data_IF_826044403226
#
_entry.id   IF_826044403226
#
_cell.length_a   1.000
_cell.length_b   1.000
_cell.length_c   1.000
_cell.angle_alpha   90.00
_cell.angle_beta   90.00
_cell.angle_gamma   90.00
#
_symmetry.space_group_name_H-M   'P 1'
#
loop_
_entity.id
_entity.type
_entity.pdbx_description
1 polymer ?
#
# COMPACT_ATOMS: atom_id res chain seq x y z
N UNK A 1 3.39 13.81 -22.19
CA UNK A 1 4.19 12.69 -23.17
C UNK A 1 4.60 11.33 -22.54
N UNK A 2 3.99 10.48 -22.26
CA UNK A 2 3.83 9.22 -21.53
C UNK A 2 4.98 8.28 -21.67
N UNK A 3 6.09 8.01 -21.28
CA UNK A 3 7.25 6.84 -21.76
C UNK A 3 6.29 5.44 -21.46
N UNK A 4 5.84 4.54 -22.62
CA UNK A 4 5.55 3.77 -22.14
C UNK A 4 6.70 2.41 -21.99
N UNK A 5 7.09 1.27 -21.20
CA UNK A 5 7.70 0.54 -20.91
C UNK A 5 7.83 -0.08 -22.16
N UNK A 6 8.85 -0.03 -23.34
CA UNK A 6 9.25 -0.72 -24.03
C UNK A 6 9.93 -2.19 -23.90
N UNK A 7 9.23 -3.20 -23.79
CA UNK A 7 10.01 -4.49 -23.70
C UNK A 7 9.94 -5.17 -25.04
N UNK A 8 11.64 -5.23 -25.21
CA UNK A 8 11.78 -5.73 -27.14
C UNK A 8 11.95 -7.39 -26.47
N UNK A 9 11.37 -7.95 -26.63
CA UNK A 9 11.30 -9.51 -26.67
C UNK A 9 12.17 -10.27 -27.90
N UNK A 10 13.55 -10.92 -26.98
CA UNK A 10 14.41 -11.22 -28.27
C UNK A 10 13.53 -12.30 -29.66
N UNK A 11 14.05 -12.32 -30.44
CA UNK A 11 13.38 -12.94 -31.58
C UNK A 11 13.41 -14.81 -31.31
N UNK A 12 14.73 -14.72 -30.48
CA UNK A 12 14.12 -16.09 -30.39
C UNK A 12 14.88 -16.69 -28.68
N UNK A 13 14.13 -17.62 -27.79
CA UNK A 13 15.00 -18.45 -26.68
C UNK A 13 15.99 -18.83 -26.98
N UNK A 14 16.51 -18.49 -26.03
CA UNK A 14 18.67 -19.37 -26.24
C UNK A 14 18.43 -20.86 -26.43
N UNK A 15 18.78 -21.96 -27.19
CA UNK A 15 19.02 -22.96 -27.26
C UNK A 15 19.42 -23.20 -25.57
N UNK A 16 17.91 -24.75 -25.02
CA UNK A 16 17.70 -25.26 -24.52
C UNK A 16 19.12 -26.49 -24.07
N UNK A 17 19.96 -26.24 -23.32
CA UNK A 17 21.04 -27.21 -23.15
C UNK A 17 21.20 -27.83 -21.88
N UNK A 18 21.03 -28.45 -21.30
CA UNK A 18 20.79 -29.14 -19.81
C UNK A 18 19.48 -29.47 -19.15
N UNK A 19 18.68 -30.72 -19.33
CA UNK A 19 18.37 -31.88 -19.01
C UNK A 19 17.72 -31.32 -17.59
N UNK A 20 17.35 -30.26 -17.28
CA UNK A 20 16.25 -29.87 -16.14
C UNK A 20 15.03 -30.58 -15.80
N UNK A 21 14.59 -31.51 -15.01
CA UNK A 21 13.33 -32.03 -15.69
C UNK A 21 12.20 -31.65 -15.22
N UNK A 22 11.93 -30.22 -15.16
CA UNK A 22 10.44 -29.56 -15.14
C UNK A 22 10.34 -28.01 -15.66
N UNK A 23 10.39 -28.40 -17.31
CA UNK A 23 10.16 -27.66 -18.35
C UNK A 23 9.08 -28.23 -19.07
N UNK A 24 8.23 -27.10 -18.96
CA UNK A 24 6.79 -27.29 -19.88
C UNK A 24 5.80 -26.07 -20.25
N UNK A 25 5.16 -25.60 -20.89
CA UNK A 25 5.44 -24.51 -22.10
C UNK A 25 4.35 -23.32 -21.66
N UNK A 26 3.10 -23.53 -20.76
CA UNK A 26 1.81 -23.43 -20.67
C UNK A 26 1.59 -22.16 -18.90
N UNK A 27 1.10 -20.90 -19.84
CA UNK A 27 0.80 -19.55 -18.51
C UNK A 27 0.20 -18.54 -19.17
N UNK A 28 -0.92 -18.02 -17.85
CA UNK A 28 -1.75 -17.29 -18.45
C UNK A 28 -2.56 -16.49 -17.14
N UNK A 29 -3.33 -15.14 -17.01
CA UNK A 29 -3.60 -14.66 -15.80
C UNK A 29 -4.92 -14.78 -15.77
N UNK A 30 -5.89 -15.16 -14.25
CA UNK A 30 -7.10 -15.94 -13.86
C UNK A 30 -7.58 -14.43 -12.89
N UNK A 31 -8.83 -14.62 -13.07
CA UNK A 31 -10.32 -13.39 -12.38
C UNK A 31 -11.41 -14.02 -11.78
N UNK A 32 -11.93 -13.26 -10.47
CA UNK A 32 -12.83 -14.02 -9.95
C UNK A 32 -13.56 -12.38 -9.69
N UNK A 33 -14.97 -12.85 -10.21
CA UNK A 33 -16.13 -12.19 -9.40
C UNK A 33 -17.16 -13.18 -9.68
N UNK A 34 -18.27 -12.91 -8.08
CA UNK A 34 -19.79 -13.68 -8.85
C UNK A 34 -20.52 -13.06 -9.42
N UNK A 35 -21.53 -13.57 -10.30
CA UNK A 35 -22.82 -12.70 -10.28
C UNK A 35 -23.74 -12.99 -9.31
N UNK A 36 -24.35 -11.55 -9.16
CA UNK A 36 -25.52 -11.42 -8.30
C UNK A 36 -26.54 -11.48 -9.18
N UNK A 37 -26.89 -13.31 -8.97
CA UNK A 37 -28.31 -13.81 -9.54
C UNK A 37 -29.02 -14.59 -8.02
N UNK A 38 -30.30 -13.65 -7.50
CA UNK A 38 -30.53 -14.37 -6.50
C UNK A 38 -31.03 -15.56 -6.29
N UNK A 39 -31.14 -16.82 -5.27
CA UNK A 39 -31.75 -18.01 -5.28
C UNK A 39 -32.18 -18.21 -4.37
N UNK A 40 -33.24 -18.45 -3.64
CA UNK A 40 -34.20 -18.36 -2.27
C UNK A 40 -33.94 -20.22 -1.83
N UNK A 41 -33.64 -19.67 -0.53
CA UNK A 41 -34.49 -20.86 0.21
C UNK A 41 -33.54 -22.20 0.05
N UNK A 42 -32.13 -22.65 0.17
CA UNK A 42 -31.75 -24.00 0.31
C UNK A 42 -30.05 -24.36 0.77
N UNK A 43 -29.99 -25.00 1.32
CA UNK A 43 -29.39 -25.60 2.66
C UNK A 43 -27.84 -25.59 1.66
N UNK A 44 -26.70 -25.08 1.45
CA UNK A 44 -25.42 -25.69 0.91
C UNK A 44 -25.04 -26.94 1.64
N UNK A 45 -24.54 -27.80 0.68
CA UNK A 45 -23.64 -28.79 0.85
C UNK A 45 -22.17 -28.59 1.30
N UNK A 46 -21.55 -29.31 2.08
CA UNK A 46 -20.33 -29.02 3.03
C UNK A 46 -19.39 -29.22 1.81
N UNK A 47 -18.32 -28.32 1.57
CA UNK A 47 -17.34 -28.60 0.47
C UNK A 47 -16.10 -28.98 1.15
N UNK A 48 -15.63 -30.38 0.94
CA UNK A 48 -14.01 -30.54 1.06
C UNK A 48 -13.01 -30.74 0.28
N UNK A 49 -12.00 -29.89 0.14
CA UNK A 49 -10.81 -30.03 -0.87
C UNK A 49 -9.71 -30.28 -0.50
N UNK A 50 -9.00 -30.47 -1.20
CA UNK A 50 -7.49 -31.34 -0.91
C UNK A 50 -6.86 -30.46 -2.21
N UNK A 51 -5.58 -29.70 -1.91
CA UNK A 51 -5.01 -28.76 -2.25
C UNK A 51 -3.80 -29.45 -2.77
N UNK A 52 -3.00 -29.81 -4.12
CA UNK A 52 -1.68 -29.89 -4.79
C UNK A 52 -1.25 -28.89 -5.65
N UNK A 53 -0.14 -28.34 -4.74
CA UNK A 53 0.71 -27.13 -5.67
C UNK A 53 1.69 -27.86 -6.51
N UNK A 54 2.24 -27.36 -8.04
CA UNK A 54 3.18 -26.80 -8.30
C UNK A 54 3.04 -25.75 -9.23
N UNK A 55 4.11 -25.08 -9.60
CA UNK A 55 4.53 -23.92 -9.96
C UNK A 55 5.13 -24.05 -11.53
N UNK A 56 4.96 -23.48 -12.71
CA UNK A 56 6.20 -23.11 -13.61
C UNK A 56 6.73 -22.03 -13.48
N UNK A 57 8.11 -21.98 -13.67
CA UNK A 57 9.07 -21.32 -13.54
C UNK A 57 9.25 -19.78 -14.11
N UNK A 58 9.33 -18.62 -13.96
CA UNK A 58 9.75 -17.34 -13.75
C UNK A 58 9.88 -16.65 -14.71
N UNK A 59 10.13 -16.58 -16.26
CA UNK A 59 10.23 -15.12 -16.79
C UNK A 59 8.92 -14.47 -16.64
N UNK A 60 8.02 -15.16 -17.05
CA UNK A 60 6.08 -14.88 -17.27
C UNK A 60 6.05 -14.33 -15.98
N UNK A 61 6.48 -14.35 -14.83
CA UNK A 61 5.80 -13.79 -13.35
C UNK A 61 6.59 -12.70 -13.69
N UNK A 62 7.93 -12.50 -13.38
CA UNK A 62 8.41 -11.24 -13.53
C UNK A 62 7.58 -10.03 -14.53
N UNK A 63 7.51 -10.58 -15.90
CA UNK A 63 6.54 -9.90 -16.77
C UNK A 63 5.38 -9.21 -16.45
N UNK A 64 4.58 -10.56 -15.68
CA UNK A 64 3.19 -10.15 -15.67
C UNK A 64 3.36 -9.18 -14.00
N UNK A 65 4.42 -9.14 -12.80
CA UNK A 65 4.40 -8.19 -12.27
C UNK A 65 4.63 -6.77 -12.56
N UNK A 66 5.73 -6.87 -13.15
CA UNK A 66 5.32 -4.87 -14.39
C UNK A 66 4.08 -4.95 -14.85
N UNK A 67 3.29 -6.07 -15.60
CA UNK A 67 2.10 -5.27 -16.25
C UNK A 67 1.20 -4.74 -15.15
N UNK A 68 0.85 -5.76 -14.02
CA UNK A 68 0.54 -5.75 -12.42
C UNK A 68 0.76 -3.93 -11.71
N UNK A 69 2.22 -3.66 -12.35
CA UNK A 69 2.35 -2.44 -11.58
C UNK A 69 2.52 -1.46 -12.46
N UNK A 70 2.47 -1.83 -13.99
CA UNK A 70 1.79 -0.71 -14.49
C UNK A 70 0.34 -0.21 -14.93
N UNK A 71 -0.43 -1.05 -14.80
CA UNK A 71 -1.77 -1.20 -14.36
C UNK A 71 -2.26 -0.47 -13.79
N UNK A 72 -1.67 -0.87 -12.09
CA UNK A 72 -2.34 -0.09 -11.06
C UNK A 72 -2.07 1.53 -11.02
N UNK A 73 -0.66 1.67 -12.13
CA UNK A 73 -0.12 3.08 -12.34
C UNK A 73 -1.44 3.75 -13.05
N UNK A 74 -1.55 2.98 -14.19
CA UNK A 74 -2.42 3.53 -14.63
C UNK A 74 -4.16 3.96 -14.49
N UNK A 75 -4.24 3.19 -13.16
CA UNK A 75 -5.45 2.84 -12.03
C UNK A 75 -5.61 3.95 -10.77
N UNK A 76 -4.24 5.15 -11.34
CA UNK A 76 -3.39 5.95 -10.39
C UNK A 76 -2.94 5.55 -8.75
N UNK A 77 -2.68 4.11 -8.63
CA UNK A 77 -1.93 3.57 -7.68
C UNK A 77 -1.31 4.58 -6.57
N UNK A 78 -1.54 4.76 -5.39
CA UNK A 78 -0.33 5.68 -4.92
C UNK A 78 0.47 4.58 -3.48
N UNK A 79 0.25 3.38 -3.20
CA UNK A 79 0.62 2.75 -2.68
C UNK A 79 0.55 0.95 -3.22
N UNK A 80 1.77 0.31 -3.68
CA UNK A 80 1.71 -0.85 -4.04
C UNK A 80 1.91 -1.78 -3.06
N UNK A 81 1.80 -2.94 -2.70
CA UNK A 81 1.45 -3.61 -1.71
C UNK A 81 2.13 -5.19 -3.01
N UNK A 82 3.46 -5.37 -2.47
CA UNK A 82 4.26 -6.86 -3.12
C UNK A 82 4.25 -7.57 -2.02
N UNK A 83 3.44 -8.64 -2.11
CA UNK A 83 3.77 -10.27 -1.36
C UNK A 83 3.85 -11.18 -2.18
N UNK A 84 5.25 -11.48 -2.65
CA UNK A 84 5.65 -12.40 -3.54
C UNK A 84 7.08 -12.62 -3.25
N UNK A 85 7.18 -13.89 -3.16
CA UNK A 85 8.15 -14.59 -3.26
C UNK A 85 9.09 -14.88 -4.54
N UNK A 86 9.77 -13.39 -5.22
CA UNK A 86 10.45 -13.59 -6.16
C UNK A 86 12.16 -14.27 -5.72
N UNK A 87 12.21 -15.69 -6.11
CA UNK A 87 13.85 -16.32 -5.72
C UNK A 87 14.70 -15.27 -6.55
N UNK A 88 15.94 -15.25 -5.45
CA UNK A 88 17.07 -14.28 -5.41
C UNK A 88 17.80 -14.21 -6.69
N UNK A 89 17.92 -12.81 -7.53
CA UNK A 89 18.10 -12.51 -8.86
C UNK A 89 19.84 -12.65 -8.53
N UNK A 90 20.76 -13.26 -9.47
CA UNK A 90 22.24 -13.40 -9.11
C UNK A 90 22.64 -12.07 -9.17
N UNK A 91 22.00 -10.69 -9.70
CA UNK A 91 22.14 -9.30 -9.52
C UNK A 91 20.37 -8.53 -9.33
N UNK A 92 20.32 -8.66 -8.15
CA UNK A 92 19.55 -7.60 -7.26
C UNK A 92 19.18 -6.74 -8.15
N UNK A 93 20.09 -5.57 -8.73
CA UNK A 93 20.23 -4.03 -8.95
C UNK A 93 20.04 -4.31 -10.50
N UNK A 94 19.96 -5.31 -11.17
CA UNK A 94 19.43 -5.18 -12.46
C UNK A 94 18.33 -6.13 -12.76
N UNK A 95 18.00 -6.40 -11.53
CA UNK A 95 16.40 -7.17 -11.72
C UNK A 95 15.73 -6.04 -12.11
N UNK A 96 14.73 -5.96 -13.31
CA UNK A 96 13.41 -5.29 -13.84
C UNK A 96 12.59 -5.04 -13.02
N UNK A 97 12.14 -6.16 -11.89
CA UNK A 97 11.06 -5.26 -10.55
C UNK A 97 11.77 -4.23 -9.77
N UNK A 98 13.72 -4.12 -9.40
CA UNK A 98 14.11 -3.27 -8.87
C UNK A 98 13.83 -2.01 -9.43
N UNK A 99 13.64 -2.12 -10.61
CA UNK A 99 13.85 -0.90 -11.87
C UNK A 99 12.35 0.07 -11.50
N UNK A 100 11.87 -1.05 -11.62
CA UNK A 100 9.91 -0.35 -11.36
C UNK A 100 10.04 -0.10 -10.11
N UNK A 101 9.99 -0.57 -9.29
CA UNK A 101 9.55 0.03 -8.09
C UNK A 101 10.45 1.27 -7.13
N UNK A 102 11.71 1.56 -8.02
CA UNK A 102 12.81 2.61 -7.75
C UNK A 102 12.07 3.44 -8.86
N UNK A 103 11.69 3.33 -10.03
CA UNK A 103 10.69 4.54 -10.52
C UNK A 103 9.65 4.78 -10.22
N UNK A 104 8.83 3.69 -9.99
CA UNK A 104 7.61 3.94 -8.59
C UNK A 104 8.17 4.99 -7.98
N UNK A 105 9.13 4.67 -7.15
CA UNK A 105 9.86 5.91 -5.70
C UNK A 105 10.16 6.90 -6.38
N UNK A 106 10.49 7.21 -7.55
CA UNK A 106 11.14 8.29 -8.48
C UNK A 106 9.63 8.94 -8.74
N UNK A 107 8.69 8.55 -8.47
CA UNK A 107 7.21 9.68 -8.75
C UNK A 107 6.36 9.50 -7.57
N UNK A 108 7.23 9.35 -6.14
CA UNK A 108 6.56 9.61 -5.32
C UNK A 108 5.06 8.81 -4.88
N UNK A 109 5.52 7.13 -5.43
CA UNK A 109 4.51 6.29 -5.03
C UNK A 109 5.41 5.32 -4.01
N UNK A 110 4.66 4.68 -3.07
CA UNK A 110 5.12 3.94 -1.74
C UNK A 110 5.22 2.38 -2.45
N UNK A 111 6.19 1.61 -2.23
CA UNK A 111 6.37 0.17 -2.18
C UNK A 111 6.36 -0.62 -1.19
N UNK A 112 5.37 -1.35 -0.80
CA UNK A 112 5.50 -1.91 0.59
C UNK A 112 5.89 -3.44 -0.20
N UNK A 113 6.64 -4.22 0.35
CA UNK A 113 6.83 -5.15 0.21
C UNK A 113 7.11 -6.20 1.56
N UNK A 114 6.68 -7.40 1.35
CA UNK A 114 6.84 -8.72 2.26
C UNK A 114 8.41 -8.94 2.08
N UNK A 115 8.91 -8.80 3.60
CA UNK A 115 10.23 -9.33 3.86
C UNK A 115 10.56 -10.91 3.37
N UNK A 116 9.86 -12.09 3.38
CA UNK A 116 9.60 -12.68 2.67
C UNK A 116 9.83 -14.24 4.01
N UNK A 117 9.19 -15.26 3.78
CA UNK A 117 8.99 -16.74 4.72
C UNK A 117 10.07 -17.65 5.09
N UNK A 118 11.01 -16.89 4.57
CA UNK A 118 12.79 -17.79 4.76
C UNK A 118 13.48 -17.96 5.84
N UNK A 119 13.02 -17.41 6.84
CA UNK A 119 13.63 -17.31 8.33
C UNK A 119 14.02 -18.54 9.22
N UNK A 120 14.31 -18.22 10.39
CA UNK A 120 15.19 -17.52 11.11
C UNK A 120 16.31 -16.76 10.59
N UNK A 121 16.61 -17.82 9.70
CA UNK A 121 18.62 -17.20 9.45
C UNK A 121 18.72 -15.82 8.75
N UNK A 122 19.84 -15.62 9.30
CA UNK A 122 20.16 -13.98 8.46
C UNK A 122 20.46 -14.59 6.79
N UNK A 123 20.57 -13.10 6.56
CA UNK A 123 20.46 -13.35 5.04
C UNK A 123 19.34 -13.91 3.89
N UNK A 124 18.01 -14.04 4.51
CA UNK A 124 17.11 -14.65 4.13
C UNK A 124 15.79 -13.47 3.21
N UNK A 125 16.31 -12.58 3.51
CA UNK A 125 15.40 -11.36 2.80
C UNK A 125 15.27 -11.52 1.25
N UNK A 126 13.88 -11.72 0.93
CA UNK A 126 13.69 -11.05 -0.42
C UNK A 126 14.22 -10.30 -0.97
N UNK A 127 15.15 -10.48 -2.27
CA UNK A 127 15.49 -9.69 -3.71
C UNK A 127 14.63 -8.08 -3.50
N UNK A 128 13.36 -8.47 -3.43
CA UNK A 128 13.00 -7.36 -3.52
C UNK A 128 12.62 -6.22 -2.79
N UNK A 129 12.53 -6.76 -1.29
CA UNK A 129 12.67 -6.17 -0.03
C UNK A 129 13.79 -5.50 0.39
N UNK A 130 15.48 -6.07 -0.61
CA UNK A 130 16.21 -5.86 -0.43
C UNK A 130 16.57 -4.47 -1.13
N UNK A 131 15.58 -4.44 -2.23
CA UNK A 131 15.31 -3.09 -2.99
C UNK A 131 15.19 -1.94 -2.68
N UNK A 132 16.57 -0.38 -2.85
CA UNK A 132 16.20 0.39 -2.54
C UNK A 132 14.72 1.19 -2.36
N UNK A 133 14.63 2.21 -1.77
CA UNK A 133 13.30 2.92 -1.95
C UNK A 133 11.95 2.37 -1.12
N UNK A 134 11.79 0.58 -1.01
CA UNK A 134 10.98 -0.22 -0.77
C UNK A 134 10.78 -0.26 0.90
N UNK A 135 9.56 -0.10 1.29
CA UNK A 135 9.21 -0.26 2.65
C UNK A 135 9.10 -2.52 2.73
N UNK A 136 10.20 -2.58 3.34
CA UNK A 136 10.45 -4.05 3.68
C UNK A 136 9.55 -4.62 5.29
N UNK A 137 8.74 -5.39 4.92
CA UNK A 137 7.98 -5.65 6.46
C UNK A 137 8.25 -6.89 6.88
N UNK A 138 8.98 -7.19 7.89
CA UNK A 138 8.96 -8.17 8.73
C UNK A 138 7.66 -8.88 9.37
N UNK A 139 7.56 -10.07 9.80
CA UNK A 139 6.32 -10.17 10.57
C UNK A 139 6.84 -10.50 11.84
N UNK A 140 5.89 -10.36 12.71
CA UNK A 140 6.10 -10.65 14.28
C UNK A 140 4.44 -10.74 14.66
N UNK A 141 4.20 -11.47 16.06
CA UNK A 141 3.04 -11.90 16.67
C UNK A 141 2.58 -10.44 17.02
N UNK A 142 1.38 -10.13 17.78
CA UNK A 142 0.76 -9.80 18.09
C UNK A 142 1.64 -8.94 19.49
N UNK A 143 2.23 -9.64 19.80
CA UNK A 143 2.99 -9.14 21.33
C UNK A 143 4.27 -8.58 20.73
N UNK A 144 4.73 -8.11 19.00
CA UNK A 144 5.81 -7.82 18.72
C UNK A 144 7.21 -8.94 18.51
N UNK A 145 6.75 -10.38 18.96
CA UNK A 145 8.10 -11.27 18.62
C UNK A 145 7.89 -11.41 17.56
N UNK A 146 9.22 -11.68 16.69
CA UNK A 146 9.19 -12.04 15.37
C UNK A 146 9.12 -13.22 14.85
N UNK A 147 8.16 -13.49 13.78
CA UNK A 147 8.04 -14.62 12.98
C UNK A 147 9.09 -15.77 13.01
N UNK A 148 9.18 -17.25 13.74
CA UNK A 148 10.37 -17.53 12.55
C UNK A 148 10.13 -17.63 11.60
N UNK A 149 9.21 -17.80 10.50
CA UNK A 149 9.11 -17.62 8.90
C UNK A 149 9.78 -16.26 8.70
N UNK A 150 9.57 -15.00 9.59
CA UNK A 150 10.09 -13.93 8.94
C UNK A 150 11.65 -14.22 8.58
N UNK A 151 11.91 -13.77 7.04
CA UNK A 151 13.23 -13.53 6.68
C UNK A 151 14.26 -12.09 7.23
N UNK A 152 14.89 -12.53 7.66
CA UNK A 152 16.12 -11.68 8.14
C UNK A 152 17.08 -11.26 7.42
N UNK A 153 17.53 -9.19 7.49
CA UNK A 153 18.96 -8.97 6.79
C UNK A 153 20.21 -9.89 7.47
N UNK A 154 20.95 -9.29 7.04
CA UNK A 154 22.32 -9.34 7.52
C UNK A 154 23.03 -7.74 8.04
N UNK A 155 23.91 -8.17 9.49
CA UNK A 155 24.80 -7.16 10.22
C UNK A 155 24.81 -6.03 9.20
N UNK A 156 25.99 -6.37 8.21
CA UNK A 156 26.51 -4.96 7.16
C UNK A 156 25.61 -5.24 5.79
N UNK A 157 24.63 -5.53 6.25
CA UNK A 157 23.23 -5.68 4.66
C UNK A 157 22.13 -5.09 4.60
N UNK A 158 21.31 -5.20 3.44
CA UNK A 158 19.83 -4.94 3.99
C UNK A 158 19.37 -5.69 4.69
N UNK A 159 18.47 -5.01 5.13
CA UNK A 159 17.23 -5.55 6.30
C UNK A 159 16.02 -5.31 6.08
N UNK A 160 15.07 -5.31 6.54
CA UNK A 160 13.38 -5.41 6.71
C UNK A 160 13.69 -3.34 7.34
N UNK A 161 12.84 -2.44 6.54
CA UNK A 161 12.94 -1.29 7.02
C UNK A 161 12.01 -0.98 8.99
N UNK A 162 10.60 -2.15 8.65
CA UNK A 162 10.44 -2.30 10.31
C UNK A 162 9.63 -3.74 10.32
N UNK A 163 8.86 -4.02 11.56
CA UNK A 163 8.24 -4.90 11.67
C UNK A 163 6.36 -4.38 12.04
N UNK A 164 5.68 -5.72 11.22
CA UNK A 164 4.45 -5.34 11.94
C UNK A 164 3.75 -6.97 12.32
N UNK A 165 2.40 -7.21 12.71
CA UNK A 165 1.98 -7.68 13.41
C UNK A 165 1.36 -8.88 11.86
N UNK A 166 2.08 -10.14 11.95
CA UNK A 166 1.97 -10.73 10.53
C UNK A 166 0.85 -12.09 10.84
N UNK A 167 0.09 -11.67 12.01
CA UNK A 167 -0.65 -12.99 12.37
C UNK A 167 -1.92 -12.67 12.18
N UNK A 168 -3.18 -13.07 11.50
CA UNK A 168 -4.39 -13.28 11.54
C UNK A 168 -5.40 -13.94 12.88
N UNK A 169 -5.99 -12.83 13.32
CA UNK A 169 -6.38 -13.39 14.81
C UNK A 169 -8.21 -13.55 14.66
N UNK A 170 -8.59 -13.66 12.88
CA UNK A 170 -9.82 -14.19 12.69
C UNK A 170 -9.57 -15.24 11.85
N UNK A 171 -8.72 -16.05 11.38
CA UNK A 171 -8.25 -17.77 11.90
C UNK A 171 -8.16 -18.46 10.19
N UNK A 172 -8.46 -18.18 9.33
CA UNK A 172 -7.65 -19.16 8.23
C UNK A 172 -6.68 -18.40 8.06
N UNK A 173 -6.09 -17.56 7.73
CA UNK A 173 -4.48 -16.87 7.21
C UNK A 173 -3.56 -17.73 7.96
N UNK A 174 -2.65 -18.13 7.25
CA UNK A 174 -1.26 -18.53 7.72
C UNK A 174 -0.59 -17.23 8.26
N UNK A 175 0.25 -17.25 9.30
CA UNK A 175 1.17 -16.29 9.96
C UNK A 175 2.14 -16.10 8.90
N UNK A 176 2.46 -14.88 8.40
CA UNK A 176 3.38 -14.38 7.58
C UNK A 176 3.41 -12.85 7.15
N UNK A 177 5.09 -12.81 6.39
CA UNK A 177 5.10 -11.56 6.26
C UNK A 177 4.51 -10.37 5.34
N UNK A 178 3.61 -11.47 4.57
CA UNK A 178 2.92 -11.13 3.49
C UNK A 178 1.51 -10.47 4.12
N UNK A 179 1.15 -11.28 5.57
CA UNK A 179 0.14 -10.26 6.35
C UNK A 179 0.45 -8.91 6.71
N UNK A 180 1.70 -9.07 7.66
CA UNK A 180 2.12 -8.12 8.17
C UNK A 180 2.48 -6.63 6.97
N UNK A 181 3.03 -7.02 5.89
CA UNK A 181 3.20 -5.78 4.51
C UNK A 181 1.93 -5.33 4.33
N UNK A 182 0.32 -6.04 4.54
CA UNK A 182 -0.48 -5.92 3.84
C UNK A 182 -1.38 -4.61 4.97
N UNK A 183 -0.86 -5.11 6.24
CA UNK A 183 -1.23 -4.26 7.33
C UNK A 183 0.04 -2.57 7.68
N UNK A 184 1.16 -2.81 7.16
CA UNK A 184 1.79 -1.61 6.51
C UNK A 184 1.40 -0.87 5.47
N UNK A 185 0.54 -1.59 4.23
CA UNK A 185 0.67 -0.91 3.29
C UNK A 185 -0.89 -0.07 3.74
N UNK A 186 -1.67 -0.30 4.32
CA UNK A 186 -3.12 0.19 4.59
C UNK A 186 -2.66 1.49 5.90
N UNK A 187 -1.77 1.08 6.55
CA UNK A 187 -1.07 2.47 7.69
C UNK A 187 -0.17 3.86 6.17
N UNK A 188 0.40 3.10 5.28
CA UNK A 188 0.81 4.02 4.30
C UNK A 188 -0.21 5.01 3.63
N UNK A 189 -0.97 4.32 3.10
CA UNK A 189 -2.50 4.92 2.63
C UNK A 189 -3.56 6.15 3.74
N UNK A 190 -2.92 5.68 4.70
CA UNK A 190 -3.94 6.02 5.74
C UNK A 190 -2.77 7.74 6.28
N UNK A 191 -1.83 7.41 6.09
CA UNK A 191 -0.55 8.28 6.84
C UNK A 191 -0.52 9.25 5.42
N UNK A 192 -0.43 8.41 4.59
CA UNK A 192 -0.58 9.53 2.71
C UNK A 192 -1.35 10.47 2.49
N UNK A 193 -2.74 9.35 2.98
CA UNK A 193 -3.99 10.64 2.93
C UNK A 193 -3.94 11.71 4.01
N UNK A 194 -3.63 12.03 5.22
CA UNK A 194 -3.46 12.77 6.63
C UNK A 194 -2.18 13.59 5.62
N UNK A 195 -1.19 13.22 5.36
CA UNK A 195 0.01 14.03 4.78
C UNK A 195 -0.57 15.40 3.47
N UNK A 196 -1.67 14.14 2.76
CA UNK A 196 -2.23 15.44 1.61
C UNK A 196 -3.04 16.46 2.39
N UNK A 197 -3.82 16.30 3.50
CA UNK A 197 -4.64 16.80 3.70
C UNK A 197 -3.79 18.06 4.46
N UNK A 198 -2.93 17.82 5.16
CA UNK A 198 -2.06 18.90 5.55
C UNK A 198 -1.45 19.63 4.82
N UNK A 199 -0.79 19.16 3.74
CA UNK A 199 -0.40 19.82 2.50
C UNK A 199 -1.67 20.83 1.56
N UNK A 200 -2.10 20.51 2.26
CA UNK A 200 -3.42 21.40 1.53
C UNK A 200 -3.82 21.97 2.54
N UNK A 201 -3.99 22.03 3.64
CA UNK A 201 -4.22 22.96 4.86
C UNK A 201 -3.23 24.07 4.80
N UNK A 202 -1.78 23.51 4.77
CA UNK A 202 -1.01 24.16 4.86
C UNK A 202 -0.97 25.18 3.96
N UNK A 203 -1.34 24.70 2.72
CA UNK A 203 -1.02 25.76 1.45
C UNK A 203 -2.15 27.05 1.33
N UNK A 204 -3.67 26.50 1.91
CA UNK A 204 -4.20 27.18 2.50
C UNK A 204 -4.00 28.06 3.22
N UNK A 205 -3.30 28.00 4.45
CA UNK A 205 -3.02 28.94 5.60
C UNK A 205 -1.82 29.66 5.11
N UNK A 206 -0.93 30.00 4.27
CA UNK A 206 -0.62 30.52 3.05
C UNK A 206 -0.81 31.47 2.55
N UNK A 207 -1.61 31.17 1.41
CA UNK A 207 -2.55 31.85 1.07
C UNK A 207 -3.69 32.52 1.61
N UNK A 208 -3.87 32.18 3.16
CA UNK A 208 -4.77 33.07 3.54
C UNK A 208 -6.47 32.51 3.12
N UNK A 209 -6.64 31.51 2.75
CA UNK A 209 -7.57 30.98 2.04
C UNK A 209 -8.39 29.88 2.93
N UNK A 210 -9.55 29.37 2.53
CA UNK A 210 -10.30 27.94 3.38
C UNK A 210 -9.71 27.22 2.17
N UNK A 211 -9.57 26.16 3.15
CA UNK A 211 -9.67 24.85 1.97
C UNK A 211 -11.62 24.28 1.61
N UNK A 212 -11.52 24.42 -0.02
CA UNK A 212 -12.80 24.11 -0.43
C UNK A 212 -13.29 22.76 -0.51
N UNK A 213 -12.04 22.26 -1.07
CA UNK A 213 -12.71 20.46 -1.00
C UNK A 213 -11.46 19.81 -0.40
N UNK A 214 -11.53 18.72 0.05
CA UNK A 214 -10.32 17.56 0.36
C UNK A 214 -9.87 17.40 -0.69
N UNK A 215 -8.13 16.89 -0.38
CA UNK A 215 -7.50 15.85 -1.36
C UNK A 215 -8.47 14.67 -1.49
N UNK A 216 -8.32 13.97 -2.74
CA UNK A 216 -9.30 13.12 -3.04
C UNK A 216 -7.81 11.70 -1.98
N UNK A 217 -8.47 10.57 -1.43
CA UNK A 217 -7.80 9.79 -0.66
C UNK A 217 -6.73 8.47 -1.66
N UNK A 218 -5.72 8.13 -0.88
CA UNK A 218 -4.78 7.33 -1.58
C UNK A 218 -5.10 6.07 -2.01
N UNK A 219 -4.93 5.56 -3.22
CA UNK A 219 -5.45 4.01 -3.73
C UNK A 219 -4.07 3.21 -3.67
N UNK A 220 -4.71 2.17 -2.84
CA UNK A 220 -3.99 1.12 -2.40
C UNK A 220 -3.84 -0.21 -3.98
N UNK A 221 -2.92 -0.22 -3.97
CA UNK A 221 -2.57 -1.73 -5.21
C UNK A 221 -2.56 -2.88 -4.30
N UNK A 222 -3.07 -4.03 -4.21
CA UNK A 222 -2.77 -5.63 -3.80
C UNK A 222 -1.78 -6.02 -4.65
N UNK A 223 -1.17 -6.19 -4.97
CA UNK A 223 -0.17 -7.22 -5.76
C UNK A 223 0.62 -8.37 -5.56
N UNK A 224 0.11 -9.79 -6.17
CA UNK A 224 -0.14 -10.87 -5.15
C UNK A 224 -0.33 -12.14 -6.08
N UNK A 225 0.28 -13.10 -6.31
CA UNK A 225 0.63 -14.25 -7.04
C UNK A 225 -0.65 -15.11 -6.21
N UNK A 226 -1.37 -15.12 -5.39
CA UNK A 226 -2.39 -16.30 -4.83
C UNK A 226 -2.95 -15.67 -3.71
N UNK A 227 -4.26 -14.65 -4.49
CA UNK A 227 -5.34 -14.73 -3.83
C UNK A 227 -6.18 -15.50 -3.12
N UNK A 228 -6.26 -15.55 -2.07
CA UNK A 228 -7.74 -16.63 -2.01
C UNK A 228 -8.80 -15.74 -1.75
N UNK A 229 -9.86 -16.05 -1.17
CA UNK A 229 -11.24 -15.06 -1.01
C UNK A 229 -10.88 -14.90 0.29
N UNK A 230 -10.47 -16.05 1.26
CA UNK A 230 -10.54 -15.57 2.96
C UNK A 230 -9.39 -14.32 2.95
N UNK A 231 -8.03 -14.42 1.99
CA UNK A 231 -7.30 -13.26 2.01
C UNK A 231 -7.74 -12.31 1.32
N UNK A 232 -8.35 -11.82 0.47
CA UNK A 232 -9.22 -10.68 0.40
C UNK A 232 -10.15 -10.01 1.55
N UNK A 233 -10.85 -11.03 1.46
CA UNK A 233 -12.16 -10.49 2.88
C UNK A 233 -11.04 -9.89 4.30
N UNK A 234 -10.11 -11.30 4.27
CA UNK A 234 -9.27 -10.36 5.72
C UNK A 234 -8.50 -9.18 5.53
N UNK A 235 -8.23 -8.93 4.20
CA UNK A 235 -7.72 -7.50 3.74
C UNK A 235 -8.46 -6.47 4.01
N UNK A 236 -9.98 -6.62 3.63
CA UNK A 236 -10.75 -5.57 3.25
C UNK A 236 -10.83 -5.81 5.20
N UNK A 237 -11.43 -6.41 5.64
CA UNK A 237 -11.62 -6.41 7.39
C UNK A 237 -10.77 -6.05 8.26
N UNK A 238 -9.25 -6.03 7.64
CA UNK A 238 -8.31 -5.04 8.33
C UNK A 238 -7.82 -3.74 8.18
N UNK A 239 -8.68 -3.43 7.26
CA UNK A 239 -9.24 -1.75 7.07
C UNK A 239 -10.23 -1.36 7.61
N UNK A 240 -11.32 -1.83 7.29
CA UNK A 240 -13.08 -1.33 7.45
C UNK A 240 -13.05 -1.30 9.12
N UNK A 241 -12.07 -1.72 10.09
CA UNK A 241 -11.98 -1.68 11.51
C UNK A 241 -13.64 -2.66 11.96
N UNK A 242 -14.17 -1.54 13.32
CA UNK A 242 -15.55 -2.37 13.63
C UNK A 242 -16.18 -1.60 13.57
N UNK A 243 -16.43 -0.78 12.30
CA UNK A 243 -17.92 -0.12 12.51
C UNK A 243 -17.28 0.93 11.18
N UNK A 244 -17.90 1.23 9.60
CA UNK A 244 -17.90 2.40 8.96
C UNK A 244 -18.87 2.77 9.09
N UNK A 245 -19.63 4.19 9.52
CA UNK A 245 -20.56 4.68 9.07
C UNK A 245 -20.28 5.12 7.71
N UNK A 246 -21.97 5.07 6.61
CA UNK A 246 -21.58 5.70 5.41
C UNK A 246 -21.34 6.76 5.25
N UNK A 247 -20.25 7.47 4.38
CA UNK A 247 -19.68 8.75 4.40
C UNK A 247 -21.07 9.63 3.99
N UNK A 248 -21.63 10.23 5.04
CA UNK A 248 -23.01 11.02 4.77
C UNK A 248 -21.52 12.46 4.46
N UNK A 249 -22.25 13.00 4.10
CA UNK A 249 -21.40 14.55 3.44
C UNK A 249 -20.50 15.41 4.90
N UNK A 250 -19.98 14.80 5.36
CA UNK A 250 -19.02 15.35 6.75
C UNK A 250 -18.26 16.60 6.43
N UNK A 251 -19.51 17.70 6.98
CA UNK A 251 -19.39 18.93 6.88
C UNK A 251 -17.53 19.11 7.77
N UNK A 252 -16.59 19.09 6.86
CA UNK A 252 -15.12 19.39 7.77
C UNK A 252 -14.77 20.89 8.32
N UNK A 253 -16.01 21.63 8.48
CA UNK A 253 -15.30 22.97 8.66
C UNK A 253 -14.73 23.79 10.03
N UNK A 254 -15.03 22.94 10.87
CA UNK A 254 -14.51 23.43 12.25
C UNK A 254 -13.64 22.98 12.78
N UNK A 255 -12.91 21.69 12.43
CA UNK A 255 -11.99 21.52 12.82
C UNK A 255 -10.27 21.40 11.66
N UNK A 256 -11.06 21.91 11.06
CA UNK A 256 -9.84 22.11 9.28
C UNK A 256 -9.85 23.43 10.02
N UNK A 257 -10.29 24.59 10.01
CA UNK A 257 -10.07 25.79 10.32
C UNK A 257 -9.04 25.98 11.34
N UNK A 258 -9.24 25.68 12.65
CA UNK A 258 -8.43 25.38 13.35
C UNK A 258 -7.15 24.95 12.97
N UNK A 259 -6.87 23.98 12.51
CA UNK A 259 -5.41 23.21 12.11
C UNK A 259 -4.90 24.60 11.24
N UNK A 260 -5.67 25.06 9.65
CA UNK A 260 -5.18 25.75 9.36
C UNK A 260 -4.29 26.70 9.79
N UNK A 261 -5.34 27.39 10.92
CA UNK A 261 -4.97 28.53 12.04
C UNK A 261 -3.56 28.09 12.79
N UNK A 262 -3.60 26.67 13.20
CA UNK A 262 -2.28 25.80 13.88
C UNK A 262 -0.84 26.01 12.87
N UNK A 263 -1.31 25.15 11.56
CA UNK A 263 0.05 25.51 10.88
C UNK A 263 0.70 26.90 9.93
N UNK A 264 -0.13 27.33 9.99
CA UNK A 264 0.09 29.01 9.93
C UNK A 264 0.88 29.37 10.74
N UNK A 265 0.28 29.66 12.44
CA UNK A 265 1.13 29.92 13.48
C UNK A 265 2.50 29.28 13.08
N UNK A 266 2.86 27.56 13.15
CA UNK A 266 3.97 27.21 13.59
C UNK A 266 5.14 27.55 12.10
N UNK A 267 4.57 27.87 11.12
CA UNK A 267 5.13 27.76 10.07
C UNK A 267 5.73 29.43 9.48
N UNK A 268 4.55 30.12 9.93
CA UNK A 268 5.59 31.62 10.54
C UNK A 268 6.35 31.87 11.25
N UNK A 269 6.27 31.32 12.64
CA UNK A 269 7.21 31.21 13.49
C UNK A 269 8.49 30.61 13.07
N UNK A 270 8.38 29.66 12.47
CA UNK A 270 9.22 28.65 11.86
C UNK A 270 10.47 29.48 10.79
N UNK A 271 9.55 30.11 9.89
CA UNK A 271 9.70 31.17 8.77
C UNK A 271 10.99 32.46 9.25
N UNK A 272 10.51 33.05 10.42
CA UNK A 272 11.01 33.99 11.31
C UNK A 272 12.21 33.54 11.71
N UNK A 273 12.36 32.07 12.34
CA UNK A 273 13.76 31.62 13.10
C UNK A 273 14.24 30.90 11.92
N UNK A 274 14.14 31.37 10.32
CA UNK A 274 14.66 30.45 9.45
C UNK A 274 14.98 29.23 9.59
N UNK A 275 14.22 28.28 10.23
CA UNK A 275 13.73 26.87 10.32
C UNK A 275 13.27 26.64 9.50
N UNK A 276 13.80 25.51 7.80
CA UNK A 276 12.80 25.31 7.18
C UNK A 276 12.06 23.66 7.05
N UNK A 277 10.39 24.46 6.57
CA UNK A 277 9.66 23.51 6.90
C UNK A 277 9.17 23.16 5.97
N UNK A 278 9.57 21.85 5.37
CA UNK A 278 8.63 20.88 4.40
C UNK A 278 8.44 19.68 4.77
N UNK A 279 7.40 19.65 3.95
CA UNK A 279 6.38 17.89 4.03
C UNK A 279 5.44 18.28 2.56
N UNK A 280 5.15 17.10 1.95
CA UNK A 280 4.70 16.19 1.12
C UNK A 280 3.73 15.23 1.51
N UNK A 281 3.00 14.75 0.65
CA UNK A 281 2.44 13.38 0.34
C UNK A 281 3.50 12.25 0.30
N UNK A 282 4.50 12.56 -0.30
CA UNK A 282 5.28 11.61 -1.16
C UNK A 282 5.66 10.45 0.00
N UNK A 283 6.77 9.70 -0.74
CA UNK A 283 7.19 8.34 -0.17
C UNK A 283 8.07 8.35 1.03
N UNK A 284 8.82 9.23 0.88
CA UNK A 284 10.07 9.58 2.20
C UNK A 284 9.40 10.12 3.16
N UNK A 285 8.27 11.27 3.20
CA UNK A 285 7.24 11.75 4.12
C UNK A 285 6.60 10.56 5.17
N UNK A 286 6.48 9.90 4.23
CA UNK A 286 5.24 8.86 4.86
C UNK A 286 6.14 7.80 5.31
N UNK A 287 6.94 7.25 4.85
CA UNK A 287 8.02 6.64 5.67
C UNK A 287 9.22 6.99 6.81
N UNK A 288 9.22 8.38 6.83
CA UNK A 288 10.04 9.47 7.97
C UNK A 288 8.81 9.04 9.19
N UNK A 289 7.22 9.10 9.02
CA UNK A 289 6.36 9.11 9.99
C UNK A 289 6.05 7.78 10.43
N UNK A 290 6.11 6.35 9.31
CA UNK A 290 6.28 5.25 10.00
C UNK A 290 7.63 4.52 11.07
N UNK A 291 8.88 5.03 10.14
CA UNK A 291 9.55 5.23 11.19
C UNK A 291 9.99 5.86 12.45
N UNK A 292 9.09 6.95 12.68
CA UNK A 292 8.99 7.52 13.97
C UNK A 292 8.09 7.07 14.82
N UNK A 293 7.03 5.94 14.31
CA UNK A 293 5.92 5.30 14.98
C UNK A 293 6.32 3.90 15.59
N UNK A 294 7.50 3.45 14.85
CA UNK A 294 8.08 2.07 15.36
C UNK A 294 8.61 2.11 16.45
N UNK A 295 7.76 1.22 17.47
CA UNK A 295 8.69 0.95 18.49
C UNK A 295 8.93 0.25 18.97
N UNK A 296 10.49 -0.05 19.89
CA UNK A 296 11.07 -1.21 20.13
C UNK A 296 10.61 -2.46 20.58
N UNK A 297 10.66 -4.06 19.94
CA UNK A 297 9.97 -5.33 19.91
C UNK A 297 10.70 -5.83 21.93
N UNK A 298 9.38 -6.58 22.52
CA UNK A 298 10.54 -7.42 23.59
C UNK A 298 11.77 -7.97 23.53
N UNK A 299 12.29 -8.14 22.33
CA UNK A 299 13.50 -8.67 22.21
C UNK A 299 14.19 -7.78 21.05
N UNK A 300 14.67 -6.82 20.98
CA UNK A 300 15.70 -5.68 19.41
C UNK A 300 16.42 -7.03 18.71
N UNK A 301 15.74 -6.87 17.43
CA UNK A 301 16.50 -7.48 16.81
C UNK A 301 16.73 -6.96 15.51
N UNK A 302 17.59 -5.49 15.56
CA UNK A 302 17.90 -5.07 14.57
C UNK A 302 18.00 -5.27 12.91
N UNK A 303 18.24 -6.45 12.64
CA UNK A 303 18.82 -7.89 11.45
C UNK A 303 17.79 -7.96 11.43
N UNK A 304 16.50 -8.46 11.77
CA UNK A 304 15.19 -9.05 11.89
C UNK A 304 14.42 -8.22 11.55
N UNK A 305 14.27 -7.30 12.78
CA UNK A 305 13.03 -6.17 12.82
C UNK A 305 13.02 -4.69 12.49
N UNK A 306 14.18 -4.38 11.99
CA UNK A 306 14.62 -3.12 11.23
C UNK A 306 14.33 -2.25 12.13
N UNK A 307 13.72 -1.15 12.14
CA UNK A 307 13.44 -0.28 12.99
C UNK A 307 12.15 -0.32 14.13
N UNK A 308 11.91 -1.12 14.40
CA UNK A 308 10.83 -1.78 15.14
C UNK A 308 9.58 -2.01 14.98
N UNK A 309 8.48 -2.21 15.68
CA UNK A 309 6.64 -2.85 15.29
C UNK A 309 6.28 -1.72 15.19
N UNK A 310 5.56 -1.73 14.11
CA UNK A 310 4.40 -0.72 13.95
C UNK A 310 3.24 -1.07 14.10
N UNK A 311 2.20 -0.40 14.77
CA UNK A 311 1.19 -0.90 14.74
C UNK A 311 -0.02 0.88 14.19
N UNK A 312 -1.61 0.24 13.99
CA UNK A 312 -2.42 1.66 13.95
C UNK A 312 -2.47 1.93 15.04
N UNK A 313 -2.50 1.65 16.38
CA UNK A 313 -2.14 2.54 17.46
C UNK A 313 -0.91 3.40 17.57
N UNK A 314 0.24 2.95 17.03
CA UNK A 314 1.32 3.07 17.10
C UNK A 314 1.54 4.91 16.81
N UNK A 315 0.95 4.96 15.38
CA UNK A 315 0.48 5.59 14.46
C UNK A 315 -0.55 6.66 14.84
N UNK A 316 -1.24 6.53 15.43
CA UNK A 316 -2.56 7.15 16.02
C UNK A 316 -1.89 7.98 17.00
N UNK A 317 -1.47 7.39 17.88
CA UNK A 317 -0.24 7.71 19.53
C UNK A 317 0.56 8.94 18.69
N UNK A 318 1.00 8.92 17.64
CA UNK A 318 2.08 9.82 17.43
C UNK A 318 1.25 11.17 16.73
N UNK A 319 -0.14 10.66 16.23
CA UNK A 319 -0.62 11.69 15.20
C UNK A 319 -1.43 12.67 16.44
N UNK A 320 -2.03 12.01 17.69
CA UNK A 320 -2.72 12.42 18.38
C UNK A 320 -2.06 13.54 19.29
N UNK A 321 -0.80 13.18 19.92
CA UNK A 321 -0.29 13.56 20.41
C UNK A 321 1.05 14.72 19.50
N UNK A 322 0.42 14.96 18.46
CA UNK A 322 1.21 15.81 17.54
C UNK A 322 1.44 17.51 17.65
N UNK A 323 2.52 17.69 18.32
CA UNK A 323 2.54 19.33 19.22
C UNK A 323 3.58 19.68 18.43
N UNK A 324 3.49 20.79 18.34
CA UNK A 324 4.66 21.88 17.42
C UNK A 324 6.62 21.27 17.05
N UNK A 325 6.79 21.20 18.54
CA UNK A 325 7.69 19.92 18.38
C UNK A 325 7.82 18.46 18.17
N UNK A 326 6.93 18.29 18.09
CA UNK A 326 6.89 16.56 17.59
C UNK A 326 6.73 17.23 15.69
N UNK A 327 5.83 18.19 15.47
CA UNK A 327 5.66 18.10 13.82
C UNK A 327 7.31 19.11 13.39
N UNK A 328 7.87 20.32 14.39
CA UNK A 328 8.65 20.28 13.29
C UNK A 328 10.20 19.33 13.54
N UNK A 329 9.92 18.44 14.55
CA UNK A 329 10.85 17.02 14.37
C UNK A 329 11.03 16.15 13.14
N UNK A 330 9.62 16.24 12.71
CA UNK A 330 9.25 15.46 11.59
C UNK A 330 9.50 16.34 10.30
N UNK A 331 9.05 17.28 10.15
CA UNK A 331 9.17 18.63 9.13
C UNK A 331 10.26 19.34 8.80
N UNK A 332 11.24 19.82 10.06
CA UNK A 332 12.33 20.59 9.78
C UNK A 332 13.13 19.48 9.10
N UNK A 333 13.37 19.78 7.95
CA UNK A 333 14.31 18.89 7.27
C UNK A 333 15.68 19.19 7.15
N UNK A 334 16.66 19.16 7.65
CA UNK A 334 17.94 18.79 7.53
C UNK A 334 18.87 17.50 8.22
N UNK A 335 17.83 17.07 8.65
CA UNK A 335 17.97 15.87 10.60
C UNK A 335 18.77 16.34 11.53
N UNK A 336 18.76 17.73 11.62
CA UNK A 336 19.57 18.57 12.36
C UNK A 336 18.62 18.83 13.71
N UNK A 337 18.41 18.75 15.05
CA UNK A 337 17.70 19.08 16.30
C UNK A 337 18.57 20.17 17.01
N UNK A 338 18.60 21.35 16.60
CA UNK A 338 19.39 21.95 17.39
C UNK A 338 18.84 23.32 18.01
N UNK A 339 19.34 23.82 19.26
CA UNK A 339 18.71 24.82 20.06
C UNK A 339 17.42 25.70 19.91
N UNK A 340 18.17 26.11 18.61
CA UNK A 340 17.51 27.33 18.17
C UNK A 340 15.43 26.59 17.46
N UNK A 341 15.84 25.51 17.18
CA UNK A 341 14.41 24.83 16.65
C UNK A 341 14.02 24.14 17.79
N UNK A 342 14.68 23.78 18.78
CA UNK A 342 14.14 23.33 20.16
C UNK A 342 13.38 24.65 21.01
N UNK A 343 14.05 25.68 21.41
CA UNK A 343 13.43 26.77 21.45
C UNK A 343 11.89 27.40 20.62
N UNK A 344 12.14 27.69 19.56
CA UNK A 344 10.81 27.77 18.70
C UNK A 344 9.64 26.74 18.83
N UNK A 345 9.78 25.46 19.19
CA UNK A 345 9.46 24.61 19.38
C UNK A 345 8.59 24.54 20.44
N UNK A 346 9.37 24.91 22.02
CA UNK A 346 8.96 25.02 23.11
C UNK A 346 8.25 26.01 23.66
N UNK A 347 8.43 27.05 22.60
CA UNK A 347 7.12 28.48 22.81
C UNK A 347 5.95 28.00 22.38
N UNK A 348 6.01 27.23 20.98
CA UNK A 348 4.87 27.18 19.96
C UNK A 348 4.04 25.77 21.15
N UNK A 349 4.80 24.97 21.45
CA UNK A 349 3.79 24.05 22.59
C UNK A 349 3.46 24.51 23.66
N UNK A 350 3.67 25.29 23.93
CA UNK A 350 2.60 26.34 25.15
C UNK A 350 1.51 27.36 24.52
N UNK A 351 1.80 27.45 23.19
CA UNK A 351 0.74 28.65 23.14
C UNK A 351 -0.18 27.07 21.92
N UNK A 352 -0.33 26.68 21.42
CA UNK A 352 -0.81 25.91 20.47
C UNK A 352 -1.47 24.61 20.80
N UNK A 353 -0.77 23.80 21.77
CA UNK A 353 -1.41 22.42 22.18
C UNK A 353 -1.23 21.45 20.98
N UNK A 354 -1.70 20.31 20.56
CA UNK A 354 -1.80 19.16 19.57
C UNK A 354 -2.64 19.73 18.55
N UNK A 355 -1.91 19.32 17.54
CA UNK A 355 -2.90 19.52 15.95
C UNK A 355 -3.92 18.76 16.05
N UNK A 356 -3.79 17.22 16.23
CA UNK A 356 -5.10 16.53 15.93
C UNK A 356 -5.86 16.73 17.58
N UNK A 357 -6.97 16.47 17.86
CA UNK A 357 -8.03 15.67 18.75
C UNK A 357 -7.66 14.19 18.13
N UNK A 358 -7.96 13.17 19.68
CA UNK A 358 -8.49 12.08 18.58
C UNK A 358 -9.85 11.90 17.91
N UNK A 359 -10.75 12.32 18.54
CA UNK A 359 -12.24 12.81 17.63
C UNK A 359 -11.69 12.90 16.01
N UNK A 360 -10.71 13.97 15.79
CA UNK A 360 -10.44 14.33 14.63
C UNK A 360 -9.79 13.20 14.02
N UNK A 361 -9.21 12.05 14.55
CA UNK A 361 -8.35 11.66 13.82
C UNK A 361 -9.47 9.98 13.95
N UNK A 362 -10.44 10.04 14.32
CA UNK A 362 -11.03 9.07 14.51
C UNK A 362 -12.16 9.36 13.03
N UNK A 363 -12.56 10.72 12.93
CA UNK A 363 -12.70 11.01 11.72
C UNK A 363 -12.12 10.98 10.72
N UNK A 364 -11.27 11.29 10.45
CA UNK A 364 -10.49 11.22 9.37
C UNK A 364 -10.22 9.86 9.14
N UNK A 365 -9.65 9.06 9.98
CA UNK A 365 -9.79 7.43 9.70
C UNK A 365 -10.90 6.81 9.27
N UNK A 366 -12.16 7.22 9.80
CA UNK A 366 -13.32 7.03 9.18
C UNK A 366 -13.65 7.47 7.95
N UNK A 367 -13.09 8.35 7.18
CA UNK A 367 -13.74 9.23 6.01
C UNK A 367 -12.62 8.53 5.02
N UNK A 368 -11.38 8.41 5.58
CA UNK A 368 -10.66 7.66 4.66
C UNK A 368 -11.38 6.05 4.62
N UNK A 369 -11.47 5.25 5.15
CA UNK A 369 -12.25 4.30 5.59
C UNK A 369 -13.05 3.63 4.25
N UNK A 370 -13.69 4.79 4.05
CA UNK A 370 -15.53 5.13 3.73
C UNK A 370 -15.40 5.24 2.13
N UNK A 371 -14.04 5.94 1.49
CA UNK A 371 -14.06 6.71 0.48
C UNK A 371 -13.08 5.85 -0.67
N UNK A 372 -12.63 4.45 -0.06
CA UNK A 372 -11.45 3.89 -0.72
C UNK A 372 -11.79 2.89 -1.90
N UNK A 373 -11.01 2.70 -2.78
CA UNK A 373 -10.86 1.65 -3.98
C UNK A 373 -9.86 1.10 -3.79
N UNK A 374 -9.91 -0.16 -3.30
CA UNK A 374 -8.81 -1.01 -3.59
C UNK A 374 -8.22 -1.81 -4.77
N UNK A 375 -7.23 -1.67 -5.28
CA UNK A 375 -7.37 -3.04 -6.68
C UNK A 375 -6.33 -3.95 -6.44
N UNK A 376 -6.79 -5.20 -6.75
CA UNK A 376 -6.31 -5.99 -6.19
C UNK A 376 -5.86 -6.78 -7.78
N UNK A 377 -4.63 -7.12 -8.08
CA UNK A 377 -4.34 -7.77 -8.59
C UNK A 377 -3.90 -8.83 -8.46
N UNK A 378 -4.08 -9.96 -9.10
CA UNK A 378 -3.64 -12.06 -8.76
C UNK A 378 -2.89 -11.74 -10.05
N UNK A 379 -1.99 -12.66 -10.14
CA UNK A 379 -0.93 -13.14 -10.66
C UNK A 379 -0.76 -14.98 -10.47
N UNK A 380 -1.70 -15.61 -11.23
CA UNK A 380 -1.58 -16.88 -11.63
C UNK A 380 -1.18 -17.66 -12.52
N UNK A 381 -1.70 -19.18 -12.99
CA UNK A 381 -1.23 -19.56 -14.41
C UNK A 381 -2.94 -19.58 -14.78
N UNK A 382 -3.08 -19.62 -15.95
CA UNK A 382 -4.37 -20.33 -16.37
C UNK A 382 -5.03 -21.26 -16.62
N UNK A 383 -6.11 -21.40 -16.22
CA UNK A 383 -7.14 -22.76 -15.79
C UNK A 383 -7.44 -23.98 -15.04
N UNK A 384 -6.34 -23.58 -14.02
CA UNK A 384 -6.42 -24.47 -12.56
C UNK A 384 -7.14 -24.26 -12.02
N UNK A 385 -8.36 -23.82 -12.29
CA UNK A 385 -9.69 -23.36 -11.90
C UNK A 385 -10.73 -23.25 -12.59
N UNK A 386 -10.61 -24.04 -13.72
CA UNK A 386 -11.61 -24.27 -14.77
C UNK A 386 -12.22 -23.29 -15.77
N UNK A 387 -11.72 -22.46 -15.81
CA UNK A 387 -11.94 -21.06 -16.87
C UNK A 387 -11.04 -20.93 -17.66
N UNK A 388 -11.00 -20.86 -19.24
CA UNK A 388 -10.27 -20.34 -20.29
C UNK A 388 -9.58 -18.92 -20.52
N UNK A 389 -8.78 -18.46 -20.73
CA UNK A 389 -8.59 -17.37 -21.61
C UNK A 389 -7.92 -16.14 -20.21
N UNK A 390 -6.31 -15.50 -20.64
CA UNK A 390 -5.98 -14.34 -20.09
C UNK A 390 -6.96 -13.08 -20.42
N UNK A 391 -7.54 -12.75 -19.13
CA UNK A 391 -7.73 -11.15 -18.79
C UNK A 391 -7.06 -10.14 -18.16
N UNK A 392 -7.28 -9.33 -17.76
CA UNK A 392 -7.27 -8.13 -16.25
C UNK A 392 -8.18 -8.24 -15.94
N UNK A 393 -8.88 -7.58 -14.65
CA UNK A 393 -9.43 -7.23 -13.48
C UNK A 393 -8.85 -6.15 -12.94
N UNK A 394 -9.20 -4.59 -13.09
CA UNK A 394 -9.14 -4.18 -12.17
C UNK A 394 -10.58 -3.64 -11.53
N UNK A 395 -10.52 -4.16 -9.91
CA UNK A 395 -11.97 -4.50 -9.52
C UNK A 395 -11.73 -3.65 -7.96
N UNK A 396 -12.66 -2.49 -7.61
CA UNK A 396 -12.18 -1.77 -6.31
C UNK A 396 -13.89 -2.59 -5.50
N UNK A 397 -13.60 -2.23 -4.83
CA UNK A 397 -15.42 -2.58 -3.75
C UNK A 397 -15.97 -1.50 -4.48
N UNK A 398 -17.50 -1.16 -4.59
CA UNK A 398 -17.92 0.24 -4.67
C UNK A 398 -18.07 0.81 -3.66
N UNK A 399 -17.41 1.81 -3.22
CA UNK A 399 -17.93 3.19 -1.99
C UNK A 399 -18.78 4.23 -2.88
N UNK A 400 -19.98 3.92 -2.56
CA UNK A 400 -21.25 3.90 -2.49
C UNK A 400 -21.94 4.46 -4.37
N UNK A 401 -22.79 3.59 -4.35
CA UNK A 401 -24.12 3.85 -5.07
C UNK A 401 -24.29 4.20 -7.13
N UNK A 402 -23.36 3.39 -7.56
CA UNK A 402 -23.77 3.08 -9.36
C UNK A 402 -23.02 1.59 -9.07
N UNK A 403 -24.03 0.81 -8.89
CA UNK A 403 -23.79 -0.80 -9.31
C UNK A 403 -22.75 -0.68 -11.04
N UNK A 404 -21.78 -0.60 -11.54
CA UNK A 404 -20.90 -1.29 -12.06
C UNK A 404 -19.59 -1.03 -11.96
N UNK A 405 -18.35 -2.47 -12.03
CA UNK A 405 -17.55 -2.03 -12.09
C UNK A 405 -17.00 -1.76 -13.40
N UNK A 406 -16.28 -0.57 -13.66
CA UNK A 406 -15.43 -0.34 -14.26
C UNK A 406 -14.67 -1.33 -15.31
N UNK A 407 -15.02 -2.03 -16.24
CA UNK A 407 -13.81 -3.09 -16.94
C UNK A 407 -13.52 -2.32 -17.68
N UNK A 408 -11.93 -2.77 -17.78
CA UNK A 408 -11.20 -2.42 -19.08
C UNK A 408 -10.40 -3.53 -19.62
N UNK A 409 -10.88 -3.69 -20.58
CA UNK A 409 -9.88 -4.69 -21.87
C UNK A 409 -8.78 -4.34 -22.13
N UNK A 410 -7.66 -5.13 -21.89
CA UNK A 410 -6.37 -4.93 -22.48
C UNK A 410 -6.19 -6.46 -23.28
N UNK A 411 -5.28 -5.61 -24.67
CA UNK A 411 -5.06 -6.98 -25.53
C UNK A 411 -3.38 -7.56 -24.90
N UNK A 412 -2.88 -8.69 -25.13
CA UNK A 412 -1.29 -8.82 -25.09
C UNK A 412 -0.11 -7.89 -25.64
N UNK A 413 -0.43 -7.02 -25.83
CA UNK A 413 0.46 -5.40 -25.60
C UNK A 413 0.21 -4.77 -24.41
N UNK A 414 -1.14 -4.74 -24.03
CA UNK A 414 -1.79 -3.88 -22.68
C UNK A 414 -2.42 -2.64 -23.70
N UNK A 415 -2.80 -2.82 -25.01
CA UNK A 415 -4.05 -1.82 -25.24
C UNK A 415 -5.32 -1.77 -25.05
N UNK A 416 -5.92 -1.00 -24.81
CA UNK A 416 -7.75 -1.16 -24.54
C UNK A 416 -8.46 -1.92 -25.72
N UNK A 417 -9.09 -2.82 -25.52
CA UNK A 417 -9.71 -3.68 -26.37
C UNK A 417 -11.01 -2.90 -26.20
N UNK A 418 -11.89 -1.97 -27.47
CA UNK A 418 -13.14 -1.99 -27.91
C UNK A 418 -14.21 -3.22 -27.72
N UNK A 419 -15.11 -3.37 -26.74
CA UNK A 419 -15.75 -4.22 -26.67
C UNK A 419 -16.93 -3.91 -27.59
N UNK A 420 -16.95 -4.85 -28.61
CA UNK A 420 -18.08 -4.48 -29.99
C UNK A 420 -19.53 -4.71 -29.53
N UNK A 421 -20.00 -5.22 -28.70
CA UNK A 421 -20.85 -5.50 -27.51
C UNK A 421 -21.75 -5.09 -27.19
N UNK A 422 -21.13 -3.34 -26.61
CA UNK A 422 -21.34 -2.78 -25.65
C UNK A 422 -22.44 -2.05 -26.04
N UNK A 423 -23.58 -2.40 -25.78
CA UNK A 423 -24.66 -1.56 -26.68
C UNK A 423 -24.78 -0.09 -26.12
N UNK A 424 -24.81 0.76 -27.05
CA UNK A 424 -24.93 2.26 -26.75
C UNK A 424 -25.95 2.30 -25.36
N UNK A 425 -25.85 2.93 -24.36
CA UNK A 425 -26.85 3.15 -23.40
C UNK A 425 -27.81 4.19 -24.13
N UNK A 426 -29.09 3.64 -24.06
CA UNK A 426 -30.23 4.87 -24.38
C UNK A 426 -30.73 5.66 -24.05
N UNK A 427 -30.27 6.86 -24.40
CA UNK A 427 -30.38 8.16 -24.24
C UNK A 427 -31.82 8.15 -23.08
N UNK A 428 -32.36 8.52 -22.25
CA UNK A 428 -33.42 9.09 -21.63
C UNK A 428 -34.20 9.85 -22.57
N UNK A 429 -35.28 9.55 -23.05
CA UNK A 429 -36.89 10.24 -23.53
C UNK A 429 -36.90 11.68 -22.71
N UNK A 430 -36.65 12.63 -23.47
CA UNK A 430 -36.63 13.98 -22.91
C UNK A 430 -38.52 14.28 -22.69
N UNK A 431 -38.74 14.31 -21.23
CA UNK A 431 -39.99 14.96 -20.60
C UNK A 431 -39.99 16.33 -21.19
N UNK A 432 -40.39 17.28 -21.78
CA UNK A 432 -41.25 18.17 -21.65
C UNK A 432 -42.66 18.29 -21.27
#
# INVERSE_FOLDING_TARGET
MARRFDVHLLPAPPDLRDGDPYDTADGGIVFRGLPLLAWPAGVPPDPRFEVLRTWPRYPRTRLRLLHALDAAKAHDAHVYRLSLGVTRSRDPESDPLAHATRFLRERNRLVVAAAGDWGPRPGTLDDLARAPGVIAVAGCTPDGLLLDCSSRGTVDGARPTLTADGTDPTGPARPGTDLAAARVAVLCVWIRSMLQCLAAEASAARAGERLTEMPAPSRLAHVDSDFSRDDVDALVALRQGRGISPAGSVIYAGATMRRIWWLGRVMDHAAAQQVPVAFDAGADWVARVLLATARPGPAPDPVGGGAGVVSRESVRALLADMTPSRFLRLFADDGRWDERRAAVAAALDHELGELWSLADLETCEQLYAAEHEDLFVEVGPPGATGHGHSRLRVGGPPTTYAQRAVHAHLDERGDPIHDPDARPTSASPGGG
#
